data_IF_973131660913
#
_entry.id   IF_973131660913
#
_cell.length_a   1.000
_cell.length_b   1.000
_cell.length_c   1.000
_cell.angle_alpha   90.00
_cell.angle_beta   90.00
_cell.angle_gamma   90.00
#
_symmetry.space_group_name_H-M   'P 1'
#
loop_
_entity.id
_entity.type
_entity.pdbx_description
1 polymer ?
#
# COMPACT_ATOMS: atom_id res chain seq x y z
N UNK A 1 -2.78 -13.67 -32.60
CA UNK A 1 -4.38 -12.96 -31.72
C UNK A 1 -5.16 -14.25 -30.89
N UNK A 2 -4.95 -14.09 -29.74
CA UNK A 2 -5.59 -14.62 -28.44
C UNK A 2 -7.09 -15.36 -29.14
N UNK A 3 -7.53 -16.92 -28.78
CA UNK A 3 -8.97 -17.27 -29.24
C UNK A 3 -9.85 -16.58 -27.81
N UNK A 4 -9.62 -16.02 -27.21
CA UNK A 4 -10.40 -15.54 -26.23
C UNK A 4 -10.57 -14.30 -27.00
N UNK A 5 -9.87 -13.01 -28.10
CA UNK A 5 -9.91 -11.76 -28.24
C UNK A 5 -11.17 -12.46 -29.96
N UNK A 6 -11.10 -13.63 -30.05
CA UNK A 6 -12.03 -13.77 -31.37
C UNK A 6 -13.71 -14.25 -31.01
N UNK A 7 -13.46 -14.40 -29.43
CA UNK A 7 -14.26 -15.49 -29.08
C UNK A 7 -15.42 -13.45 -28.24
N UNK A 8 -14.43 -13.05 -28.15
CA UNK A 8 -14.88 -11.41 -27.79
C UNK A 8 -15.70 -10.65 -28.81
N UNK A 9 -14.86 -10.83 -30.24
CA UNK A 9 -15.66 -10.12 -31.14
C UNK A 9 -17.02 -10.30 -31.55
N UNK A 10 -16.99 -11.39 -31.41
CA UNK A 10 -18.36 -12.42 -31.90
C UNK A 10 -19.32 -12.68 -31.21
N UNK A 11 -19.09 -12.18 -29.36
CA UNK A 11 -20.00 -11.93 -28.61
C UNK A 11 -20.55 -10.56 -28.44
N UNK A 12 -19.63 -9.35 -28.80
CA UNK A 12 -19.77 -7.89 -28.92
C UNK A 12 -20.96 -7.44 -30.16
N UNK A 13 -20.67 -8.31 -31.06
CA UNK A 13 -21.61 -8.28 -32.32
C UNK A 13 -23.01 -9.10 -32.39
N UNK A 14 -23.07 -10.19 -31.26
CA UNK A 14 -24.54 -10.25 -31.33
C UNK A 14 -25.34 -9.94 -29.85
N UNK A 15 -24.76 -9.55 -28.73
CA UNK A 15 -25.79 -8.48 -28.01
C UNK A 15 -25.98 -7.10 -28.62
N UNK A 16 -25.03 -6.57 -29.80
CA UNK A 16 -25.70 -4.98 -30.49
C UNK A 16 -26.67 -5.51 -31.76
N UNK A 17 -26.70 -6.47 -32.19
CA UNK A 17 -27.88 -7.08 -32.65
C UNK A 17 -29.04 -7.31 -32.44
N UNK A 18 -29.73 -8.10 -31.10
CA UNK A 18 -30.26 -7.98 -29.75
C UNK A 18 -30.90 -6.89 -29.60
N UNK A 19 -30.49 -5.49 -29.43
CA UNK A 19 -30.86 -4.14 -29.06
C UNK A 19 -31.23 -3.26 -30.62
N UNK A 20 -30.75 -3.34 -31.24
CA UNK A 20 -31.42 -2.65 -33.24
C UNK A 20 -32.55 -3.52 -33.50
N UNK A 21 -33.23 -4.81 -33.41
CA UNK A 21 -34.15 -5.43 -33.77
C UNK A 21 -35.77 -4.60 -33.19
N UNK A 22 -35.98 -4.06 -31.72
CA UNK A 22 -36.98 -3.30 -31.46
C UNK A 22 -37.15 -1.48 -31.95
N UNK A 23 -37.39 -1.44 -33.53
CA UNK A 23 -37.66 -0.51 -33.61
C UNK A 23 -39.08 0.11 -33.28
N UNK A 24 -39.57 -1.00 -32.08
CA UNK A 24 -41.03 0.07 -31.51
C UNK A 24 -41.03 -0.07 -30.06
N UNK A 25 -41.14 0.40 -29.42
CA UNK A 25 -41.26 0.81 -27.85
C UNK A 25 -39.57 0.36 -27.01
N UNK A 26 -38.94 1.69 -26.44
CA UNK A 26 -38.04 2.13 -25.72
C UNK A 26 -38.59 0.96 -24.34
N UNK A 27 -38.30 -0.34 -24.36
CA UNK A 27 -38.07 -1.15 -23.55
C UNK A 27 -37.33 -0.83 -22.01
N UNK A 28 -37.37 0.43 -21.69
CA UNK A 28 -36.04 0.16 -20.59
C UNK A 28 -35.76 -0.56 -19.68
N UNK A 29 -36.74 -1.13 -19.43
CA UNK A 29 -35.79 -2.91 -18.95
C UNK A 29 -34.64 -3.26 -19.48
N UNK A 30 -34.88 -3.54 -21.05
CA UNK A 30 -34.30 -4.10 -21.75
C UNK A 30 -32.54 -3.53 -21.94
N UNK A 31 -32.68 -2.33 -21.99
CA UNK A 31 -31.46 -1.29 -22.30
C UNK A 31 -31.03 -1.40 -20.43
N UNK A 32 -31.39 -1.42 -19.37
CA UNK A 32 -30.85 -1.78 -18.14
C UNK A 32 -30.17 -3.04 -17.62
N UNK A 33 -31.50 -4.42 -18.42
CA UNK A 33 -30.91 -5.63 -18.82
C UNK A 33 -29.26 -5.88 -19.18
N UNK A 34 -29.20 -5.27 -20.19
CA UNK A 34 -28.11 -4.92 -21.54
C UNK A 34 -27.00 -4.07 -21.21
N UNK A 35 -27.41 -3.22 -20.19
CA UNK A 35 -26.56 -2.31 -19.04
C UNK A 35 -25.77 -2.91 -18.33
N UNK A 36 -26.43 -4.07 -17.46
CA UNK A 36 -26.25 -4.42 -16.20
C UNK A 36 -25.21 -5.91 -16.68
N UNK A 37 -25.86 -6.51 -17.80
CA UNK A 37 -24.89 -7.64 -18.18
C UNK A 37 -23.49 -6.95 -18.65
N UNK A 38 -23.20 -6.47 -19.51
CA UNK A 38 -22.49 -5.24 -20.41
C UNK A 38 -21.24 -5.01 -18.82
N UNK A 39 -21.69 -4.46 -18.03
CA UNK A 39 -20.82 -4.19 -16.63
C UNK A 39 -20.59 -5.12 -15.95
N UNK A 40 -21.21 -6.40 -16.08
CA UNK A 40 -20.92 -7.47 -15.21
C UNK A 40 -19.52 -7.78 -16.10
N UNK A 41 -19.84 -8.02 -17.60
CA UNK A 41 -18.60 -8.72 -18.44
C UNK A 41 -17.83 -7.67 -18.31
N UNK A 42 -17.80 -6.48 -18.14
CA UNK A 42 -16.65 -5.91 -18.48
C UNK A 42 -15.57 -5.78 -16.81
N UNK A 43 -16.29 -5.86 -15.62
CA UNK A 43 -15.34 -6.55 -14.80
C UNK A 43 -15.07 -7.90 -14.99
N UNK A 44 -14.98 -8.93 -15.79
CA UNK A 44 -14.66 -10.34 -16.18
C UNK A 44 -12.99 -10.02 -16.79
N UNK A 45 -13.03 -8.99 -17.39
CA UNK A 45 -12.16 -8.50 -18.81
C UNK A 45 -11.11 -7.77 -17.54
N UNK A 46 -11.13 -6.84 -16.82
CA UNK A 46 -10.36 -6.25 -15.86
C UNK A 46 -9.25 -6.99 -15.71
N UNK A 47 -7.84 -6.36 -15.92
CA UNK A 47 -6.54 -6.96 -15.82
C UNK A 47 -6.06 -7.17 -14.31
N UNK A 48 -5.66 -8.11 -13.93
CA UNK A 48 -4.84 -8.22 -12.89
C UNK A 48 -4.33 -7.35 -12.49
N UNK A 49 -4.90 -6.57 -11.30
CA UNK A 49 -4.28 -4.95 -10.61
C UNK A 49 -3.91 -5.12 -9.50
N UNK A 50 -2.79 -4.54 -8.71
CA UNK A 50 -1.73 -4.41 -7.72
C UNK A 50 -1.89 -2.77 -7.22
N UNK A 51 -2.51 -2.09 -6.75
CA UNK A 51 -2.16 -0.89 -6.18
C UNK A 51 -2.35 -0.89 -4.43
N UNK A 52 -1.16 0.00 -4.54
CA UNK A 52 -0.63 0.89 -3.11
C UNK A 52 -1.27 2.25 -3.16
N UNK A 53 -2.45 2.72 -2.09
CA UNK A 53 -2.52 4.32 -2.33
C UNK A 53 -2.55 5.08 -3.25
N UNK A 54 -3.71 4.70 -3.73
CA UNK A 54 -4.11 5.43 -5.38
C UNK A 54 -3.60 6.92 -5.49
N UNK A 55 -3.25 7.55 -4.59
CA UNK A 55 -3.05 9.32 -4.41
C UNK A 55 -1.60 8.92 -3.80
N UNK A 56 -0.53 8.25 -3.28
CA UNK A 56 0.38 8.16 -2.89
C UNK A 56 1.13 9.72 -2.15
N UNK A 57 1.31 9.46 -0.91
CA UNK A 57 2.53 8.31 -0.86
C UNK A 57 1.85 7.10 -0.06
N UNK A 58 2.27 6.10 1.19
CA UNK A 58 2.81 5.39 1.80
C UNK A 58 2.99 5.90 3.03
N UNK A 59 2.62 6.47 4.06
CA UNK A 59 3.04 7.38 5.14
C UNK A 59 2.93 6.62 6.41
N UNK A 60 4.53 6.73 6.84
CA UNK A 60 4.86 5.16 7.84
C UNK A 60 5.05 6.17 8.76
N UNK A 61 4.73 6.03 10.44
CA UNK A 61 5.55 7.14 11.36
C UNK A 61 6.54 6.06 12.14
N UNK A 62 7.90 7.14 12.43
CA UNK A 62 8.68 6.77 13.26
C UNK A 62 8.64 5.97 14.45
N UNK A 63 9.14 4.46 14.49
CA UNK A 63 8.88 3.70 16.25
C UNK A 63 7.34 3.50 15.98
N UNK A 64 6.51 3.46 15.08
CA UNK A 64 5.04 2.77 14.88
C UNK A 64 5.22 1.96 13.94
N UNK A 65 4.66 0.70 14.28
CA UNK A 65 4.40 -0.54 13.84
C UNK A 65 3.19 0.22 12.92
N UNK A 66 3.33 -0.08 11.47
CA UNK A 66 2.22 0.42 10.50
C UNK A 66 2.22 -0.60 9.42
N UNK A 67 0.91 -0.81 8.89
CA UNK A 67 1.01 -1.84 7.94
C UNK A 67 0.03 -1.06 6.89
N UNK A 68 0.51 -1.19 5.59
CA UNK A 68 -0.36 -1.18 4.05
C UNK A 68 -0.68 -2.38 3.45
N UNK A 69 -2.10 -2.56 3.43
CA UNK A 69 -2.76 -3.68 2.62
C UNK A 69 -2.34 -3.16 1.40
N UNK A 70 -2.64 -3.96 0.38
CA UNK A 70 -2.47 -3.20 -1.45
C UNK A 70 -3.91 -3.55 -1.47
N UNK A 71 -4.93 -2.95 -2.11
CA UNK A 71 -5.73 -3.55 -2.96
C UNK A 71 -5.35 -4.50 -4.26
N UNK A 72 -6.22 -5.41 -4.15
CA UNK A 72 -5.47 -6.37 -5.22
C UNK A 72 -6.80 -6.90 -5.47
N UNK A 73 -6.80 -7.16 -7.32
CA UNK A 73 -7.87 -7.20 -7.99
C UNK A 73 -7.33 -8.72 -9.04
N UNK A 74 -8.35 -9.83 -8.60
CA UNK A 74 -8.01 -11.17 -9.54
C UNK A 74 -6.73 -11.36 -9.78
N UNK A 75 -6.13 -11.40 -8.65
CA UNK A 75 -4.60 -12.36 -8.41
C UNK A 75 -5.12 -12.80 -7.31
N UNK A 76 -4.92 -14.64 -7.01
CA UNK A 76 -4.86 -15.37 -5.88
C UNK A 76 -3.70 -15.34 -5.57
N UNK A 77 -2.85 -15.42 -4.48
CA UNK A 77 -1.78 -15.08 -3.43
C UNK A 77 -1.29 -16.34 -2.93
N UNK A 78 -2.01 -17.38 -3.19
CA UNK A 78 -2.01 -18.89 -2.90
C UNK A 78 -0.57 -19.47 -3.86
N UNK A 79 -0.53 -18.97 -5.16
CA UNK A 79 0.29 -19.72 -6.15
C UNK A 79 0.97 -18.64 -6.91
N UNK A 80 1.12 -17.39 -6.12
CA UNK A 80 2.60 -16.72 -6.62
C UNK A 80 2.96 -15.64 -5.40
N UNK A 81 3.98 -15.04 -5.86
CA UNK A 81 4.79 -14.20 -4.49
C UNK A 81 4.73 -12.94 -5.45
N UNK A 82 4.49 -11.88 -4.25
CA UNK A 82 5.00 -10.23 -3.91
C UNK A 82 6.67 -10.30 -4.17
N UNK A 83 7.25 -9.29 -4.87
CA UNK A 83 8.64 -8.64 -4.69
C UNK A 83 8.24 -7.43 -4.93
N UNK A 84 9.22 -6.40 -4.32
CA UNK A 84 9.27 -5.24 -4.00
C UNK A 84 10.73 -4.16 -4.93
N UNK A 85 10.62 -2.97 -5.68
CA UNK A 85 11.94 -2.65 -6.34
C UNK A 85 11.77 -1.33 -5.95
N UNK A 86 12.62 -0.40 -5.63
CA UNK A 86 13.89 -0.96 -5.22
C UNK A 86 13.94 -1.63 -3.29
N UNK A 87 14.84 -2.11 -3.10
CA UNK A 87 14.75 -2.80 -1.76
C UNK A 87 14.30 -2.09 -0.38
N UNK A 88 13.05 -2.66 0.21
CA UNK A 88 13.20 -1.35 1.31
C UNK A 88 14.20 -1.28 2.56
N UNK A 89 14.03 0.08 3.44
CA UNK A 89 14.72 -0.02 4.29
C UNK A 89 14.99 -0.61 5.39
N UNK A 90 16.02 -0.87 5.84
CA UNK A 90 16.17 -1.95 7.39
C UNK A 90 14.92 -1.95 8.07
N UNK A 91 13.95 -2.04 8.19
CA UNK A 91 13.04 -2.26 9.49
C UNK A 91 11.19 -2.09 9.02
N UNK A 92 11.56 -2.14 7.38
CA UNK A 92 9.95 -2.20 6.79
C UNK A 92 10.25 -3.68 5.97
N UNK A 93 9.14 -4.13 5.60
CA UNK A 93 9.61 -5.67 5.44
C UNK A 93 7.92 -5.99 4.20
N UNK A 94 8.57 -6.59 3.17
CA UNK A 94 6.67 -7.02 2.73
C UNK A 94 6.72 -8.79 3.01
N UNK A 95 5.55 -8.73 3.18
CA UNK A 95 4.88 -9.98 2.81
C UNK A 95 5.29 -10.30 1.79
N UNK A 96 5.55 -11.58 0.83
CA UNK A 96 6.11 -12.02 -0.22
C UNK A 96 4.34 -12.54 -0.69
N UNK A 97 3.66 -13.04 0.35
CA UNK A 97 2.81 -14.02 0.39
C UNK A 97 1.61 -13.04 -0.28
N UNK A 98 1.24 -12.31 0.94
CA UNK A 98 0.04 -11.52 0.74
C UNK A 98 0.22 -9.71 0.24
N UNK A 99 1.58 -9.13 0.33
CA UNK A 99 1.65 -8.21 -0.19
C UNK A 99 1.38 -7.16 0.74
N UNK A 100 1.57 -7.91 1.81
CA UNK A 100 1.25 -6.61 3.17
C UNK A 100 3.07 -5.61 3.05
N UNK A 101 2.67 -4.68 2.84
CA UNK A 101 4.28 -3.88 3.57
C UNK A 101 3.95 -3.23 4.65
N UNK A 102 4.74 -3.64 5.58
CA UNK A 102 4.72 -3.08 7.59
C UNK A 102 6.18 -3.14 7.99
N UNK A 103 5.78 -2.74 9.46
CA UNK A 103 7.35 -2.57 9.97
C UNK A 103 7.05 -1.41 11.15
N UNK A 104 8.50 -1.26 11.36
CA UNK A 104 8.50 -0.23 12.62
C UNK A 104 9.65 0.30 11.93
N UNK A 105 9.69 1.59 11.43
CA UNK A 105 10.93 2.18 10.55
C UNK A 105 11.29 2.98 11.50
N UNK A 106 12.81 3.04 11.81
CA UNK A 106 13.88 3.82 13.20
C UNK A 106 14.56 5.06 12.44
N UNK A 107 14.82 4.69 11.06
CA UNK A 107 15.51 5.57 10.32
C UNK A 107 14.87 6.57 9.37
N UNK A 108 14.86 7.68 9.05
CA UNK A 108 14.13 8.56 7.45
C UNK A 108 15.24 7.75 6.74
N UNK A 109 13.85 8.07 5.84
CA UNK A 109 14.70 7.08 3.96
C UNK A 109 14.65 8.57 3.15
N UNK A 110 15.77 8.28 2.25
CA UNK A 110 15.15 9.22 1.23
C UNK A 110 14.50 8.74 0.10
N UNK A 111 13.71 9.66 -0.76
CA UNK A 111 11.93 9.38 -1.16
C UNK A 111 12.43 8.61 -2.08
N UNK A 112 12.25 7.58 -2.47
CA UNK A 112 12.31 6.14 -3.25
C UNK A 112 11.05 5.87 -4.19
N UNK A 113 11.19 5.42 -5.26
CA UNK A 113 9.83 5.31 -6.11
C UNK A 113 10.02 3.61 -5.96
N UNK A 114 9.06 2.91 -5.60
CA UNK A 114 8.52 1.51 -5.36
C UNK A 114 7.60 1.38 -6.34
N UNK A 115 7.71 0.00 -6.73
CA UNK A 115 6.75 -0.94 -7.37
C UNK A 115 7.01 -2.51 -6.85
N UNK A 116 5.85 -2.56 -6.64
CA UNK A 116 5.38 -4.60 -6.20
C UNK A 116 4.68 -5.21 -6.93
N UNK A 117 6.17 -6.05 -7.85
CA UNK A 117 5.37 -7.18 -8.65
C UNK A 117 4.62 -8.64 -8.37
N UNK A 118 3.90 -9.05 -8.63
CA UNK A 118 3.25 -10.12 -8.08
C UNK A 118 3.48 -11.32 -9.80
N UNK A 119 4.01 -12.64 -9.16
CA UNK A 119 4.20 -13.30 -10.22
C UNK A 119 3.86 -14.72 -10.06
N UNK A 120 3.43 -15.36 -10.30
CA UNK A 120 3.24 -16.70 -10.85
C UNK A 120 3.30 -17.31 -11.88
N UNK A 121 2.97 -18.42 -11.96
CA UNK A 121 2.94 -19.87 -13.46
C UNK A 121 2.46 -19.19 -14.75
N UNK A 122 0.95 -18.29 -14.35
CA UNK A 122 -0.07 -18.24 -15.56
C UNK A 122 0.08 -16.47 -15.41
N UNK A 123 0.19 -15.60 -14.29
CA UNK A 123 0.00 -14.01 -14.48
C UNK A 123 1.30 -13.09 -13.99
N UNK A 124 1.83 -12.26 -14.56
CA UNK A 124 2.20 -11.17 -13.82
C UNK A 124 1.75 -9.77 -14.17
N UNK A 125 1.70 -9.50 -12.83
CA UNK A 125 1.28 -7.84 -12.72
C UNK A 125 1.86 -7.16 -11.86
N UNK A 126 1.70 -5.77 -12.18
CA UNK A 126 2.95 -4.90 -11.58
C UNK A 126 1.72 -3.59 -10.73
N UNK A 127 2.26 -3.30 -9.77
CA UNK A 127 1.43 -2.23 -9.06
C UNK A 127 1.33 -0.84 -9.59
N UNK A 128 0.74 0.10 -9.05
CA UNK A 128 1.09 1.65 -9.59
C UNK A 128 2.44 2.22 -8.78
N UNK A 129 3.07 3.21 -9.28
CA UNK A 129 4.08 3.64 -9.00
C UNK A 129 3.35 4.52 -7.70
N UNK A 130 4.41 4.35 -5.99
CA UNK A 130 4.15 5.07 -5.23
C UNK A 130 5.51 5.53 -4.43
N UNK A 131 5.47 6.42 -3.27
CA UNK A 131 6.85 6.63 -2.46
C UNK A 131 6.63 6.17 -1.49
N UNK A 132 7.25 5.65 -0.38
CA UNK A 132 7.48 5.75 1.10
C UNK A 132 7.84 7.11 1.56
N UNK A 133 6.96 7.55 2.77
CA UNK A 133 7.74 8.69 3.46
C UNK A 133 7.59 8.27 4.48
N UNK A 134 8.67 8.11 5.54
CA UNK A 134 8.45 7.81 7.08
C UNK A 134 8.45 9.57 7.48
N UNK A 135 7.65 10.12 7.95
CA UNK A 135 7.33 10.79 8.99
C UNK A 135 7.73 11.19 10.84
N UNK A 136 7.99 12.00 11.01
CA UNK A 136 8.53 12.12 12.79
C UNK A 136 6.78 11.71 13.22
N UNK A 137 6.99 11.31 14.45
CA UNK A 137 5.80 11.14 14.95
C UNK A 137 5.27 12.67 16.05
N UNK A 138 3.93 12.98 16.07
CA UNK A 138 3.75 13.92 16.39
C UNK A 138 4.28 14.57 17.87
N UNK A 139 4.77 13.17 18.68
CA UNK A 139 5.01 13.17 20.05
C UNK A 139 6.73 12.72 19.61
N UNK A 140 7.52 12.29 18.73
CA UNK A 140 8.70 12.24 18.59
C UNK A 140 9.15 13.94 18.71
N UNK A 141 10.28 14.36 19.62
CA UNK A 141 11.17 15.21 19.79
C UNK A 141 10.69 15.73 21.11
N UNK A 142 9.42 14.79 22.18
CA UNK A 142 9.39 15.42 23.44
C UNK A 142 10.31 14.67 24.11
N UNK A 143 11.36 15.67 25.15
CA UNK A 143 12.13 15.21 26.32
C UNK A 143 11.25 15.18 27.37
N UNK A 144 11.59 13.23 27.87
CA UNK A 144 11.06 13.33 28.78
C UNK A 144 11.57 14.71 30.13
N UNK A 145 11.18 14.78 30.92
CA UNK A 145 11.47 16.24 31.37
C UNK A 145 10.77 15.98 33.24
N UNK A 146 9.96 14.62 33.34
CA UNK A 146 9.27 14.60 34.74
C UNK A 146 9.80 13.13 35.13
N UNK A 147 10.44 13.32 36.60
CA UNK A 147 11.27 12.26 36.86
C UNK A 147 12.55 11.97 35.82
N UNK A 148 12.63 10.98 36.76
CA UNK A 148 13.86 10.09 36.07
C UNK A 148 13.19 8.82 34.96
N UNK A 149 13.47 8.76 33.66
CA UNK A 149 13.14 8.08 32.90
C UNK A 149 13.78 5.95 33.21
N UNK A 150 12.96 5.45 33.46
CA UNK A 150 13.35 3.84 33.37
C UNK A 150 14.55 3.85 32.50
N UNK A 151 15.84 3.11 32.99
CA UNK A 151 17.24 2.89 32.39
C UNK A 151 18.13 4.03 32.14
N UNK A 152 17.82 5.70 32.88
CA UNK A 152 18.22 6.51 32.48
C UNK A 152 18.54 6.81 34.16
N UNK A 153 19.82 7.99 34.66
CA UNK A 153 20.15 8.09 36.09
C UNK A 153 19.79 9.60 36.49
N UNK A 154 19.85 9.98 37.97
CA UNK A 154 19.49 11.23 37.89
C UNK A 154 20.81 12.13 37.27
N UNK A 155 22.27 11.47 36.74
CA UNK A 155 23.00 12.39 35.84
C UNK A 155 22.70 12.70 34.64
N UNK A 156 21.78 11.69 34.36
CA UNK A 156 21.32 11.72 32.96
C UNK A 156 19.93 11.74 32.73
N UNK A 157 18.81 12.83 33.10
CA UNK A 157 17.42 12.34 33.52
C UNK A 157 16.36 12.32 32.31
N UNK A 158 16.77 12.92 30.96
CA UNK A 158 15.94 13.23 30.18
C UNK A 158 16.58 11.98 29.09
N UNK A 159 15.43 11.91 28.21
CA UNK A 159 15.39 10.87 27.30
C UNK A 159 14.23 11.58 26.45
N UNK A 160 14.26 10.77 24.88
CA UNK A 160 12.41 10.78 24.24
C UNK A 160 11.92 10.41 24.46
N UNK A 161 10.70 10.67 24.18
CA UNK A 161 9.36 10.30 25.02
C UNK A 161 8.83 9.36 24.51
N UNK A 162 9.10 9.09 23.35
CA UNK A 162 8.77 7.60 22.65
C UNK A 162 9.93 6.51 22.44
N UNK A 163 10.72 6.82 22.42
CA UNK A 163 12.12 5.62 22.44
C UNK A 163 11.97 4.29 22.99
N UNK A 164 11.39 3.44 21.93
CA UNK A 164 11.28 1.95 22.53
C UNK A 164 12.58 1.45 21.90
N UNK A 165 13.81 1.64 22.45
CA UNK A 165 15.28 0.76 22.68
C UNK A 165 15.98 0.74 21.80
N UNK A 166 17.05 1.21 21.61
CA UNK A 166 18.16 1.35 22.53
C UNK A 166 17.82 2.91 23.34
N UNK A 167 17.65 2.94 24.80
CA UNK A 167 17.07 4.41 25.13
C UNK A 167 18.86 5.27 25.44
N UNK A 168 18.11 6.36 25.15
CA UNK A 168 19.38 7.59 24.95
C UNK A 168 19.60 8.61 26.31
N UNK A 169 20.07 8.44 26.91
CA UNK A 169 19.74 9.62 28.26
C UNK A 169 20.52 10.69 28.00
N UNK A 170 20.05 11.76 28.45
CA UNK A 170 20.98 13.06 28.11
C UNK A 170 20.94 14.21 29.45
N UNK A 171 22.02 14.51 29.65
CA UNK A 171 22.31 15.32 31.38
C UNK A 171 21.81 16.54 30.97
N UNK A 172 21.37 17.02 29.97
CA UNK A 172 20.78 18.32 29.83
C UNK A 172 19.51 17.95 28.73
N UNK A 173 18.57 19.13 29.40
CA UNK A 173 17.57 19.07 28.54
C UNK A 173 17.86 19.70 26.40
N UNK A 174 18.09 20.30 26.77
CA UNK A 174 19.34 21.12 25.38
C UNK A 174 19.72 19.75 24.21
N UNK A 175 20.34 19.08 25.20
CA UNK A 175 21.00 18.00 24.08
C UNK A 175 19.58 17.07 23.66
N UNK A 176 19.11 16.85 24.65
CA UNK A 176 17.82 16.17 24.45
C UNK A 176 16.71 16.14 22.90
N UNK A 177 16.47 18.47 23.27
CA UNK A 177 15.71 18.87 22.17
C UNK A 177 16.72 19.13 20.60
N UNK A 178 18.24 18.54 20.63
CA UNK A 178 18.82 18.70 19.74
C UNK A 178 18.61 17.44 19.11
N UNK A 179 18.77 16.21 19.50
CA UNK A 179 19.26 14.75 19.21
C UNK A 179 18.59 14.36 18.09
N UNK A 180 18.88 13.61 17.05
CA UNK A 180 18.48 12.97 15.80
C UNK A 180 17.80 11.98 15.99
N UNK A 181 18.09 11.41 17.60
CA UNK A 181 17.07 9.89 18.06
C UNK A 181 15.92 10.58 18.67
N UNK A 182 15.79 11.96 19.08
CA UNK A 182 13.90 12.80 19.33
C UNK A 182 13.61 13.37 18.09
N UNK A 183 14.24 13.19 17.32
CA UNK A 183 13.98 14.16 15.80
C UNK A 183 13.72 13.45 14.77
#
# INVERSE_FOLDING_TARGET
MNIQKKLYIFIIAIQTLSCSSSWLTINISCDLYCYAIVSELEAILEPPSITYNSYSPLIFTKNVDTSYTPEIKKITSTEGAFAIAPDLPTSLYLDNSTGIISGTPTQAQIKSTYRVRYENAETVSESNRFYILIQESSESGICNTTGIFPGCSSEQPYSCSDAVQPIHCYRELSHCQQDVYCY
#
